data_IF_404047954661
#
_entry.id   IF_404047954661
#
_cell.length_a   1.000
_cell.length_b   1.000
_cell.length_c   1.000
_cell.angle_alpha   90.00
_cell.angle_beta   90.00
_cell.angle_gamma   90.00
#
_symmetry.space_group_name_H-M   'P 1'
#
loop_
_entity.id
_entity.type
_entity.pdbx_description
1 polymer ?
#
# COMPACT_ATOMS: atom_id res chain seq x y z
N UNK A 1 71.56 14.82 -30.70
CA UNK A 1 70.74 15.61 -31.80
C UNK A 1 70.16 16.35 -31.52
N UNK A 2 70.03 18.04 -31.42
CA UNK A 2 70.14 18.79 -33.31
C UNK A 2 68.33 17.67 -33.84
N UNK A 3 67.31 18.89 -33.65
CA UNK A 3 67.66 20.60 -33.93
C UNK A 3 65.92 20.95 -34.06
N UNK A 4 65.64 21.65 -33.09
CA UNK A 4 65.22 23.83 -33.48
C UNK A 4 64.52 23.48 -34.93
N UNK A 5 63.36 24.34 -35.32
CA UNK A 5 62.88 25.82 -34.58
C UNK A 5 61.81 26.07 -35.96
N UNK A 6 60.91 26.82 -34.88
CA UNK A 6 60.26 28.17 -35.37
C UNK A 6 59.43 28.09 -36.53
N UNK A 7 58.16 29.20 -36.97
CA UNK A 7 57.52 30.19 -35.85
C UNK A 7 55.97 31.08 -36.67
N UNK A 8 55.36 31.52 -35.73
CA UNK A 8 54.27 32.31 -36.09
C UNK A 8 54.38 33.12 -37.36
N UNK A 9 53.03 34.07 -37.06
CA UNK A 9 52.45 35.14 -37.56
C UNK A 9 51.32 34.40 -38.32
N UNK A 10 49.66 35.65 -38.11
CA UNK A 10 49.32 36.59 -38.30
C UNK A 10 49.29 37.55 -39.16
N UNK A 11 47.95 38.20 -39.42
CA UNK A 11 47.28 39.62 -39.44
C UNK A 11 46.50 39.55 -39.78
N UNK A 12 45.48 40.97 -39.51
CA UNK A 12 44.63 42.02 -39.98
C UNK A 12 43.22 41.37 -40.62
N UNK A 13 42.01 41.43 -40.22
CA UNK A 13 41.06 42.10 -41.13
C UNK A 13 41.29 43.09 -41.86
N UNK A 14 40.03 43.30 -42.31
CA UNK A 14 38.92 44.62 -43.10
C UNK A 14 37.90 44.22 -43.96
N UNK A 15 36.88 44.83 -44.11
CA UNK A 15 36.13 45.95 -43.75
C UNK A 15 34.81 46.25 -44.99
N UNK A 16 33.31 45.99 -44.52
CA UNK A 16 32.31 46.22 -45.03
C UNK A 16 31.96 46.33 -46.41
N UNK A 17 30.72 46.46 -47.06
CA UNK A 17 29.95 47.27 -46.09
C UNK A 17 28.72 47.32 -47.44
N UNK A 18 27.68 47.40 -46.98
CA UNK A 18 25.94 47.74 -47.60
C UNK A 18 24.67 46.50 -47.80
N UNK A 19 23.45 47.34 -47.94
CA UNK A 19 22.30 47.03 -47.94
C UNK A 19 21.87 47.27 -49.30
N UNK A 20 20.35 46.77 -49.99
CA UNK A 20 19.66 46.47 -49.23
C UNK A 20 18.12 45.58 -49.55
N UNK A 21 16.92 46.18 -48.79
CA UNK A 21 15.49 45.37 -49.30
C UNK A 21 15.13 44.26 -48.08
N UNK A 22 13.82 43.96 -47.81
CA UNK A 22 13.26 44.28 -47.33
C UNK A 22 11.84 44.10 -46.99
N UNK A 23 11.26 44.67 -45.96
CA UNK A 23 9.61 44.13 -45.46
C UNK A 23 9.56 42.90 -44.38
N UNK A 24 9.10 42.61 -43.34
CA UNK A 24 7.84 43.31 -42.85
C UNK A 24 7.32 42.41 -41.47
N UNK A 25 6.64 42.84 -40.50
CA UNK A 25 5.93 43.89 -39.72
C UNK A 25 5.70 43.76 -38.44
N UNK A 26 4.45 44.01 -37.76
CA UNK A 26 3.65 44.99 -36.77
C UNK A 26 3.86 43.08 -35.51
N UNK A 27 3.85 43.34 -34.67
CA UNK A 27 3.88 44.12 -33.45
C UNK A 27 2.32 44.40 -32.74
N UNK A 28 1.89 43.34 -32.14
CA UNK A 28 0.66 43.88 -31.05
C UNK A 28 0.35 44.51 -29.53
N UNK A 29 -0.64 45.73 -29.47
CA UNK A 29 -0.80 46.29 -28.09
C UNK A 29 -2.01 45.72 -28.15
N UNK A 30 -2.26 45.45 -26.50
CA UNK A 30 -3.58 45.85 -25.38
C UNK A 30 -4.01 46.90 -25.51
N UNK A 31 -5.74 46.89 -26.00
CA UNK A 31 -6.15 47.58 -24.16
C UNK A 31 -7.93 46.76 -23.66
N UNK A 32 -8.07 47.47 -22.97
CA UNK A 32 -8.84 46.68 -21.86
C UNK A 32 -10.30 46.52 -22.36
N UNK A 33 -11.70 46.02 -21.87
CA UNK A 33 -12.65 46.01 -21.43
C UNK A 33 -14.09 47.15 -22.39
N UNK A 34 -14.94 45.96 -22.75
CA UNK A 34 -16.50 46.59 -22.44
C UNK A 34 -17.19 45.69 -22.28
N UNK A 35 -18.23 45.69 -21.36
CA UNK A 35 -19.21 45.01 -21.05
C UNK A 35 -20.35 44.63 -21.98
N UNK A 36 -20.97 43.50 -22.30
CA UNK A 36 -22.21 42.87 -22.69
C UNK A 36 -22.60 41.65 -22.03
N UNK A 37 -24.10 41.72 -21.65
CA UNK A 37 -25.08 39.86 -21.04
C UNK A 37 -25.47 39.72 -22.10
N UNK A 38 -25.58 38.23 -22.25
CA UNK A 38 -26.47 37.79 -23.11
C UNK A 38 -25.90 36.53 -22.06
N UNK A 39 -27.02 35.85 -22.08
CA UNK A 39 -27.50 33.87 -21.59
C UNK A 39 -26.98 33.26 -22.33
N UNK A 40 -26.20 32.51 -22.04
CA UNK A 40 -26.15 30.87 -22.57
C UNK A 40 -26.98 29.82 -21.79
N UNK A 41 -27.71 28.94 -22.70
CA UNK A 41 -28.60 27.77 -21.98
C UNK A 41 -27.68 27.20 -21.19
N UNK A 42 -28.44 26.35 -20.48
CA UNK A 42 -28.66 25.07 -19.66
C UNK A 42 -27.84 24.27 -20.23
N UNK A 43 -26.41 23.77 -19.61
CA UNK A 43 -26.05 22.13 -20.19
C UNK A 43 -26.71 21.57 -19.14
N UNK A 44 -26.47 19.86 -19.21
CA UNK A 44 -27.06 18.87 -18.41
C UNK A 44 -26.29 19.46 -16.86
N UNK A 45 -26.87 19.03 -15.55
CA UNK A 45 -26.14 18.72 -14.46
C UNK A 45 -25.28 17.73 -14.28
N UNK A 46 -23.81 18.12 -14.23
CA UNK A 46 -23.04 17.31 -13.38
C UNK A 46 -23.61 16.74 -12.30
N UNK A 47 -24.28 15.31 -11.70
CA UNK A 47 -24.56 15.62 -10.41
C UNK A 47 -23.79 14.95 -9.75
N UNK A 48 -23.56 15.82 -8.61
CA UNK A 48 -22.54 16.62 -7.63
C UNK A 48 -22.13 15.05 -6.50
N UNK A 49 -21.13 13.81 -7.20
CA UNK A 49 -21.10 12.99 -6.39
C UNK A 49 -20.68 12.86 -4.91
N UNK A 50 -21.99 12.68 -4.15
CA UNK A 50 -21.73 12.74 -2.58
C UNK A 50 -20.43 11.73 -2.63
N UNK A 51 -19.49 12.83 -1.92
CA UNK A 51 -18.23 12.03 -1.33
C UNK A 51 -18.34 11.80 0.04
N UNK A 52 -18.83 10.50 0.51
CA UNK A 52 -19.24 10.42 2.27
C UNK A 52 -18.32 9.38 2.17
N UNK A 53 -16.90 10.32 3.02
CA UNK A 53 -15.99 9.60 4.12
C UNK A 53 -14.63 10.35 4.29
N UNK A 54 -14.71 11.30 5.59
CA UNK A 54 -13.28 11.84 5.99
C UNK A 54 -11.97 11.04 5.16
N UNK A 55 -11.42 10.88 4.26
CA UNK A 55 -10.43 10.13 3.93
C UNK A 55 -9.12 11.37 3.72
N UNK A 56 -8.34 11.53 4.46
CA UNK A 56 -7.23 12.35 4.41
C UNK A 56 -6.68 12.00 2.75
N UNK A 57 -6.60 13.79 2.43
CA UNK A 57 -5.45 14.12 1.28
C UNK A 57 -4.73 13.06 1.03
N UNK A 58 -4.17 12.30 0.05
CA UNK A 58 -2.91 11.35 0.08
C UNK A 58 -3.10 10.73 0.64
N UNK A 59 -4.32 9.53 1.05
CA UNK A 59 -4.61 8.36 1.26
C UNK A 59 -5.35 7.53 0.45
N UNK A 60 -5.56 6.39 0.74
CA UNK A 60 -6.33 5.35 -0.12
C UNK A 60 -6.22 3.86 1.14
N UNK A 61 -7.38 3.11 0.66
CA UNK A 61 -7.76 2.43 1.41
C UNK A 61 -7.93 0.91 0.53
N UNK A 62 -7.55 -0.74 1.07
CA UNK A 62 -7.41 -0.87 -0.24
C UNK A 62 -8.12 -2.74 0.79
N UNK A 63 -8.46 -3.70 0.13
CA UNK A 63 -8.45 -4.97 1.50
C UNK A 63 -7.84 -6.16 0.41
N UNK A 64 -7.35 -7.69 1.33
CA UNK A 64 -6.97 -8.35 0.73
C UNK A 64 -7.02 -9.78 2.21
N UNK A 65 -7.31 -11.38 1.29
CA UNK A 65 -7.72 -12.37 1.95
C UNK A 65 -7.55 -13.13 0.42
N UNK A 66 -7.24 -14.63 0.94
CA UNK A 66 -7.21 -15.69 0.11
C UNK A 66 -8.36 -16.76 0.45
N UNK A 67 -8.34 -17.72 -0.31
CA UNK A 67 -9.22 -19.14 0.03
C UNK A 67 -10.95 -18.54 0.09
N UNK A 68 -11.58 -18.29 -1.16
CA UNK A 68 -12.68 -17.90 -0.67
C UNK A 68 -14.27 -18.93 -0.75
N UNK A 69 -13.75 -19.72 -2.19
CA UNK A 69 -15.29 -20.56 -2.53
C UNK A 69 -16.14 -19.51 -2.88
N UNK A 70 -17.60 -20.75 -2.81
CA UNK A 70 -18.82 -20.35 -3.03
C UNK A 70 -19.84 -20.90 -1.99
N UNK A 71 -20.78 -19.48 -1.72
CA UNK A 71 -21.31 -19.79 -0.63
C UNK A 71 -21.18 -19.71 1.15
N UNK A 72 -19.75 -20.17 0.90
CA UNK A 72 -18.90 -19.73 2.11
C UNK A 72 -18.37 -18.63 2.27
N UNK A 73 -18.13 -17.65 1.21
CA UNK A 73 -17.37 -16.40 1.56
C UNK A 73 -18.71 -15.57 1.08
N UNK A 74 -20.35 -15.83 1.17
CA UNK A 74 -21.52 -15.00 1.21
C UNK A 74 -20.97 -13.58 2.29
N UNK A 75 -20.79 -13.87 3.42
CA UNK A 75 -20.98 -13.17 4.43
C UNK A 75 -19.43 -11.95 4.07
N UNK A 76 -18.65 -12.73 3.85
CA UNK A 76 -17.22 -11.87 3.84
C UNK A 76 -17.08 -11.07 2.09
N UNK A 77 -17.62 -11.42 1.64
CA UNK A 77 -18.24 -10.49 0.02
C UNK A 77 -19.27 -9.78 0.32
N UNK A 78 -20.12 -9.81 1.37
CA UNK A 78 -21.46 -8.92 1.87
C UNK A 78 -20.77 -7.65 2.48
N UNK A 79 -19.54 -7.94 3.20
CA UNK A 79 -18.84 -6.97 4.24
C UNK A 79 -17.81 -6.48 3.10
N UNK A 80 -17.36 -6.74 2.46
CA UNK A 80 -16.13 -6.12 1.11
C UNK A 80 -17.10 -5.32 0.43
N UNK A 81 -18.21 -5.53 -0.08
CA UNK A 81 -19.30 -4.33 -0.64
C UNK A 81 -19.46 -2.94 0.15
N UNK A 82 -19.88 -3.38 1.32
CA UNK A 82 -19.62 -2.60 2.20
C UNK A 82 -18.23 -1.51 2.68
N UNK A 83 -17.05 -2.09 2.64
CA UNK A 83 -15.73 -1.66 2.94
C UNK A 83 -15.19 0.02 2.68
N UNK A 84 -16.17 0.33 1.52
CA UNK A 84 -15.68 1.35 0.91
C UNK A 84 -13.82 1.45 0.12
N UNK A 85 -13.71 0.14 0.28
CA UNK A 85 -11.91 0.02 -0.17
C UNK A 85 -12.27 0.61 -1.75
N UNK A 86 -10.99 0.56 -2.58
CA UNK A 86 -10.63 1.07 -3.57
C UNK A 86 -10.48 -0.12 -4.70
N UNK A 87 -9.75 -0.87 -4.14
CA UNK A 87 -9.59 -2.51 -4.64
C UNK A 87 -9.67 -3.78 -3.98
N UNK A 88 -9.81 -4.73 -3.79
CA UNK A 88 -9.65 -5.99 -3.46
C UNK A 88 -8.58 -7.30 -3.64
N UNK A 89 -7.62 -7.35 -3.50
CA UNK A 89 -6.62 -8.80 -3.64
C UNK A 89 -6.91 -9.68 -2.80
N UNK A 90 -8.23 -10.78 -4.34
CA UNK A 90 -7.77 -12.27 -3.87
C UNK A 90 -6.70 -13.29 -3.96
N UNK A 91 -6.37 -13.81 -2.56
CA UNK A 91 -4.43 -14.29 -2.38
C UNK A 91 -4.91 -15.40 -3.13
N UNK A 92 -5.56 -16.27 -4.51
CA UNK A 92 -5.85 -17.52 -5.03
C UNK A 92 -6.45 -18.18 -3.74
N UNK A 93 -7.52 -19.96 -4.66
CA UNK A 93 -8.01 -20.27 -3.76
C UNK A 93 -9.12 -19.83 -4.11
N UNK A 94 -10.06 -19.00 -5.63
CA UNK A 94 -11.22 -18.94 -5.98
C UNK A 94 -12.34 -19.61 -5.90
N UNK A 95 -12.68 -20.48 -6.46
CA UNK A 95 -14.16 -21.28 -6.78
C UNK A 95 -13.95 -22.63 -5.39
N UNK A 96 -12.83 -23.45 -6.11
CA UNK A 96 -12.98 -24.63 -4.88
C UNK A 96 -13.84 -25.54 -5.76
N UNK A 97 -14.26 -25.53 -6.92
CA UNK A 97 -15.56 -25.80 -7.50
C UNK A 97 -16.88 -26.06 -6.96
N UNK A 98 -17.50 -25.30 -6.17
CA UNK A 98 -18.22 -24.69 -5.81
C UNK A 98 -19.57 -24.05 -6.65
N UNK A 99 -19.43 -23.76 -7.67
CA UNK A 99 -20.29 -23.62 -8.85
C UNK A 99 -19.82 -24.02 -9.77
N UNK A 100 -20.62 -24.30 -11.18
CA UNK A 100 -21.03 -25.09 -12.34
C UNK A 100 -19.33 -24.66 -13.21
N UNK A 101 -19.11 -23.31 -13.53
CA UNK A 101 -18.23 -22.86 -14.28
C UNK A 101 -17.23 -22.04 -13.24
N UNK A 102 -16.04 -21.32 -13.81
CA UNK A 102 -15.31 -20.59 -13.60
C UNK A 102 -15.97 -19.11 -13.93
N UNK A 103 -17.08 -18.90 -14.98
CA UNK A 103 -17.54 -17.62 -14.79
C UNK A 103 -18.80 -17.42 -14.34
N UNK A 104 -19.23 -18.72 -13.21
CA UNK A 104 -20.48 -18.69 -12.75
C UNK A 104 -20.13 -18.51 -11.08
N UNK A 105 -18.90 -18.36 -11.21
CA UNK A 105 -18.16 -18.02 -9.57
C UNK A 105 -17.58 -16.68 -9.70
N UNK A 106 -17.30 -15.88 -11.40
CA UNK A 106 -17.36 -14.84 -11.74
C UNK A 106 -18.62 -13.83 -11.30
N UNK A 107 -19.70 -13.97 -11.57
CA UNK A 107 -21.27 -13.74 -11.57
C UNK A 107 -21.40 -14.15 -10.15
N UNK A 108 -21.08 -14.93 -8.98
CA UNK A 108 -21.55 -15.04 -8.31
C UNK A 108 -21.07 -14.03 -7.32
N UNK A 109 -19.74 -13.36 -7.46
CA UNK A 109 -19.26 -12.61 -6.58
C UNK A 109 -19.62 -11.17 -7.69
N UNK A 110 -19.75 -10.98 -8.07
CA UNK A 110 -20.49 -9.41 -8.93
C UNK A 110 -21.91 -9.34 -8.16
N UNK A 111 -22.50 -10.07 -8.23
CA UNK A 111 -23.47 -10.38 -7.52
C UNK A 111 -23.80 -10.23 -6.04
N UNK A 112 -22.48 -10.26 -5.41
CA UNK A 112 -22.70 -9.98 -3.65
C UNK A 112 -21.79 -8.71 -3.50
N UNK A 113 -21.17 -7.86 -4.44
CA UNK A 113 -20.84 -6.43 -4.57
C UNK A 113 -21.80 -5.61 -5.48
N UNK A 114 -23.01 -5.30 -5.09
CA UNK A 114 -23.98 -3.86 -5.84
C UNK A 114 -23.56 -3.05 -5.52
N UNK A 115 -23.17 -2.65 -4.09
CA UNK A 115 -22.90 -0.83 -3.71
C UNK A 115 -21.15 -0.68 -4.27
N UNK A 116 -20.56 -1.63 -4.55
CA UNK A 116 -18.93 -1.51 -5.58
C UNK A 116 -19.14 -1.40 -6.81
N UNK A 117 -20.22 -2.44 -7.49
CA UNK A 117 -20.37 -2.68 -8.90
C UNK A 117 -19.49 -3.81 -9.81
N UNK A 118 -19.65 -3.75 -10.98
CA UNK A 118 -19.21 -4.63 -11.77
C UNK A 118 -18.14 -4.14 -12.45
N UNK A 119 -17.69 -3.22 -11.83
CA UNK A 119 -16.54 -2.59 -12.26
C UNK A 119 -15.05 -2.31 -11.57
N UNK A 120 -15.65 -2.64 -10.11
CA UNK A 120 -14.62 -2.90 -9.12
C UNK A 120 -13.94 -3.57 -9.56
N UNK A 121 -12.35 -2.94 -9.06
CA UNK A 121 -11.21 -4.12 -8.84
C UNK A 121 -10.92 -4.75 -8.00
N UNK A 122 -11.46 -6.24 -8.14
CA UNK A 122 -11.41 -7.55 -7.94
C UNK A 122 -9.94 -8.47 -8.23
N UNK A 123 -8.68 -7.89 -7.67
CA UNK A 123 -7.83 -8.34 -8.86
C UNK A 123 -7.38 -9.82 -8.35
N UNK A 124 -6.95 -10.48 -8.89
CA UNK A 124 -6.66 -11.80 -8.56
C UNK A 124 -5.39 -12.56 -8.82
N UNK A 125 -4.90 -13.69 -8.32
CA UNK A 125 -3.50 -13.99 -8.43
C UNK A 125 -4.12 -16.05 -7.91
N UNK A 126 -3.43 -16.39 -8.81
CA UNK A 126 -3.64 -18.21 -9.22
C UNK A 126 -3.63 -18.64 -7.06
N UNK A 127 -4.68 -19.92 -7.44
CA UNK A 127 -4.20 -20.62 -6.12
C UNK A 127 -3.34 -21.85 -6.20
N UNK A 128 -3.66 -22.67 -5.51
CA UNK A 128 -3.41 -23.83 -5.55
C UNK A 128 -4.22 -24.81 -6.33
N UNK A 129 -5.36 -24.47 -6.40
CA UNK A 129 -6.72 -24.39 -6.78
C UNK A 129 -6.86 -24.01 -8.27
N UNK A 130 -6.28 -23.03 -8.80
CA UNK A 130 -6.73 -22.56 -10.19
C UNK A 130 -5.09 -23.22 -11.17
N UNK A 131 -4.69 -23.28 -10.77
CA UNK A 131 -3.12 -23.32 -12.33
C UNK A 131 -3.77 -24.43 -12.96
N UNK A 132 -2.30 -24.51 -13.83
CA UNK A 132 -2.70 -25.22 -15.02
C UNK A 132 -2.88 -26.58 -15.35
N UNK A 133 -4.04 -27.30 -14.89
CA UNK A 133 -4.13 -28.92 -15.11
C UNK A 133 -4.35 -28.99 -12.90
N UNK A 134 -4.49 -28.30 -12.52
CA UNK A 134 -5.30 -27.70 -11.07
C UNK A 134 -6.68 -28.38 -11.44
N UNK A 135 -6.76 -28.94 -9.28
CA UNK A 135 -8.11 -29.57 -8.97
C UNK A 135 -9.23 -28.92 -9.79
N UNK A 136 -9.74 -27.67 -9.25
CA UNK A 136 -10.72 -26.49 -9.32
C UNK A 136 -10.55 -25.50 -10.07
N UNK A 137 -11.03 -25.58 -11.37
CA UNK A 137 -10.75 -23.96 -12.37
C UNK A 137 -9.67 -23.82 -12.95
N UNK A 138 -9.80 -22.72 -13.71
CA UNK A 138 -8.32 -22.16 -13.79
C UNK A 138 -8.12 -21.05 -13.73
N UNK A 139 -7.07 -20.23 -13.89
CA UNK A 139 -6.96 -18.32 -13.23
C UNK A 139 -6.99 -18.12 -14.35
N UNK A 140 -6.90 -18.32 -15.77
CA UNK A 140 -7.05 -17.37 -16.70
C UNK A 140 -8.35 -17.50 -17.48
N UNK A 141 -9.31 -18.32 -16.55
CA UNK A 141 -10.99 -18.03 -17.50
C UNK A 141 -11.69 -17.18 -16.12
N UNK A 142 -10.91 -17.45 -14.41
CA UNK A 142 -11.27 -16.66 -13.92
C UNK A 142 -10.67 -15.11 -14.24
N UNK A 143 -9.88 -14.66 -14.75
CA UNK A 143 -9.33 -13.42 -15.42
C UNK A 143 -9.68 -13.03 -16.59
N UNK A 144 -10.61 -13.87 -17.27
CA UNK A 144 -11.46 -13.21 -18.42
C UNK A 144 -12.65 -12.85 -17.78
N UNK A 145 -13.41 -13.60 -16.82
CA UNK A 145 -14.29 -12.91 -16.14
C UNK A 145 -14.70 -11.69 -15.40
N UNK A 146 -13.46 -11.40 -14.44
CA UNK A 146 -12.57 -10.21 -13.46
C UNK A 146 -11.28 -10.07 -14.03
N UNK A 147 -11.42 -9.07 -14.93
CA UNK A 147 -9.99 -8.46 -15.24
C UNK A 147 -9.47 -7.30 -15.14
N UNK A 148 -8.22 -6.97 -14.69
CA UNK A 148 -7.50 -6.09 -14.01
C UNK A 148 -8.03 -4.75 -14.50
N UNK A 149 -8.44 -4.37 -13.67
CA UNK A 149 -9.04 -2.39 -13.50
C UNK A 149 -8.08 -1.61 -13.02
N UNK A 150 -6.69 -2.21 -12.91
CA UNK A 150 -5.63 -1.22 -12.31
C UNK A 150 -4.62 -0.84 -13.00
N UNK A 151 -4.29 -1.43 -14.42
CA UNK A 151 -3.42 -0.92 -15.56
C UNK A 151 -2.39 -2.07 -15.31
N UNK A 152 -2.16 -3.37 -14.74
CA UNK A 152 -1.23 -4.17 -14.52
C UNK A 152 -0.05 -4.02 -15.09
N UNK A 153 0.95 -4.27 -15.17
CA UNK A 153 2.34 -4.68 -15.99
C UNK A 153 2.45 -6.07 -15.76
N UNK A 154 2.17 -7.47 -16.40
CA UNK A 154 2.97 -8.85 -16.18
C UNK A 154 1.91 -9.65 -17.06
N UNK A 155 1.66 -10.68 -16.25
CA UNK A 155 0.72 -11.78 -16.99
C UNK A 155 -0.65 -11.55 -15.40
N UNK A 156 -1.31 -10.88 -15.84
CA UNK A 156 -2.30 -10.93 -14.70
C UNK A 156 -3.13 -12.14 -14.26
N UNK A 157 -3.32 -12.38 -13.05
CA UNK A 157 -3.60 -13.83 -12.02
C UNK A 157 -2.60 -15.13 -11.87
N UNK A 158 -1.01 -14.12 -12.95
CA UNK A 158 -0.08 -14.77 -12.11
C UNK A 158 1.36 -14.21 -12.18
N UNK A 159 1.57 -13.29 -12.38
CA UNK A 159 2.56 -12.37 -12.17
C UNK A 159 2.32 -11.12 -13.12
N UNK A 160 2.43 -10.31 -11.79
CA UNK A 160 2.23 -8.73 -12.36
C UNK A 160 2.26 -7.66 -11.20
N UNK A 161 2.40 -6.35 -11.45
CA UNK A 161 2.14 -5.32 -10.76
C UNK A 161 1.25 -4.59 -10.81
N UNK A 162 0.96 -3.46 -10.42
CA UNK A 162 0.44 -2.30 -10.45
C UNK A 162 1.21 -0.95 -9.30
N UNK A 163 0.46 -0.05 -9.79
CA UNK A 163 0.89 1.52 -8.96
C UNK A 163 0.09 2.13 -8.50
N UNK A 164 -0.28 2.66 -7.11
CA UNK A 164 -1.60 3.21 -6.60
C UNK A 164 -1.16 4.06 -5.95
N UNK A 165 -2.05 5.21 -5.85
CA UNK A 165 -2.60 5.62 -7.34
C UNK A 165 -1.98 5.94 -8.40
N UNK A 166 -2.39 5.37 -9.40
CA UNK A 166 -1.94 5.41 -10.82
C UNK A 166 -0.82 6.41 -11.50
N UNK A 167 -1.56 7.92 -10.75
CA UNK A 167 -0.96 9.42 -10.98
C UNK A 167 0.08 9.40 -10.08
N UNK A 168 0.14 9.60 -8.53
CA UNK A 168 1.14 9.73 -7.18
C UNK A 168 1.40 8.08 -7.15
N UNK A 169 2.21 7.34 -6.98
CA UNK A 169 2.22 6.28 -6.59
C UNK A 169 2.35 6.40 -5.11
N UNK A 170 1.47 5.97 -4.34
CA UNK A 170 1.95 5.88 -2.59
C UNK A 170 2.53 4.23 -2.29
N UNK A 171 1.56 3.33 -3.10
CA UNK A 171 2.19 1.98 -3.16
C UNK A 171 2.57 1.18 -4.19
N UNK A 172 3.31 0.42 -4.53
CA UNK A 172 3.48 -0.73 -5.96
C UNK A 172 2.50 -1.78 -4.93
N UNK A 173 1.63 -2.37 -5.56
CA UNK A 173 1.13 -3.98 -5.01
C UNK A 173 2.23 -4.83 -6.30
N UNK A 174 2.22 -6.12 -5.74
CA UNK A 174 3.26 -6.99 -6.70
C UNK A 174 2.74 -8.35 -6.37
N UNK A 175 1.80 -8.83 -7.14
CA UNK A 175 0.94 -10.17 -7.34
C UNK A 175 1.62 -11.74 -7.99
N UNK A 176 2.14 -12.55 -7.01
CA UNK A 176 2.98 -13.39 -7.88
C UNK A 176 2.21 -15.12 -7.47
N UNK A 177 2.61 -16.14 -8.17
CA UNK A 177 2.33 -17.21 -8.38
C UNK A 177 3.02 -18.19 -8.00
N UNK A 178 4.26 -18.69 -6.50
CA UNK A 178 5.12 -18.93 -6.48
C UNK A 178 4.58 -20.46 -6.46
N UNK A 179 5.28 -21.69 -6.99
CA UNK A 179 5.15 -23.02 -6.82
C UNK A 179 4.07 -23.36 -7.81
N UNK A 180 3.67 -22.75 -9.13
CA UNK A 180 2.51 -22.94 -9.81
C UNK A 180 2.53 -23.15 -11.29
N UNK A 181 2.25 -23.87 -12.05
CA UNK A 181 2.33 -23.97 -13.39
C UNK A 181 1.37 -23.43 -13.80
N UNK A 182 1.36 -22.33 -14.88
CA UNK A 182 0.28 -21.18 -15.72
C UNK A 182 1.16 -20.74 -16.92
N UNK A 183 -0.07 -21.18 -17.55
CA UNK A 183 0.14 -20.72 -19.35
C UNK A 183 1.14 -21.64 -19.62
N UNK A 184 1.76 -22.91 -19.50
CA UNK A 184 2.92 -23.79 -19.88
C UNK A 184 3.87 -22.99 -18.84
N UNK A 185 4.19 -21.83 -18.01
CA UNK A 185 4.91 -21.82 -17.52
C UNK A 185 5.56 -21.96 -15.94
N UNK A 186 6.36 -22.65 -15.38
CA UNK A 186 6.64 -23.21 -13.68
C UNK A 186 7.23 -21.45 -13.29
N UNK A 187 6.21 -21.02 -12.38
CA UNK A 187 6.74 -20.06 -11.41
C UNK A 187 7.55 -20.71 -10.09
N UNK A 188 8.74 -20.61 -10.65
CA UNK A 188 9.38 -20.67 -8.96
C UNK A 188 9.83 -20.20 -8.26
N UNK A 189 10.33 -18.75 -8.87
CA UNK A 189 11.11 -17.96 -8.07
C UNK A 189 12.59 -18.38 -6.91
N UNK A 190 13.33 -19.35 -7.32
CA UNK A 190 14.49 -20.08 -7.66
C UNK A 190 15.67 -18.78 -8.14
N UNK A 191 16.52 -18.56 -6.81
CA UNK A 191 17.65 -18.03 -6.76
C UNK A 191 18.44 -17.79 -8.23
N UNK A 192 18.00 -16.68 -8.88
CA UNK A 192 18.78 -16.35 -10.55
C UNK A 192 17.88 -17.09 -11.71
N UNK A 193 16.34 -17.23 -10.94
CA UNK A 193 15.28 -17.59 -12.50
C UNK A 193 14.81 -16.48 -12.79
N UNK A 194 14.30 -16.39 -13.99
CA UNK A 194 13.53 -15.11 -14.43
C UNK A 194 13.24 -14.39 -13.91
N UNK A 195 11.79 -15.49 -13.02
CA UNK A 195 10.76 -15.19 -11.97
C UNK A 195 11.54 -14.29 -10.95
N UNK A 196 12.40 -14.38 -10.18
CA UNK A 196 13.31 -14.00 -8.94
C UNK A 196 14.24 -12.73 -9.26
N UNK A 197 14.22 -12.53 -10.84
CA UNK A 197 15.02 -11.57 -11.01
C UNK A 197 13.94 -10.48 -11.47
N UNK A 198 12.81 -10.72 -12.27
CA UNK A 198 11.90 -10.50 -12.24
C UNK A 198 11.18 -9.17 -11.45
N UNK A 199 11.10 -9.93 -10.25
CA UNK A 199 10.31 -9.46 -9.11
C UNK A 199 11.51 -8.79 -8.14
N UNK A 200 12.91 -9.10 -8.22
CA UNK A 200 14.30 -7.58 -7.58
C UNK A 200 13.70 -6.24 -8.50
N UNK A 201 13.61 -6.60 -9.94
CA UNK A 201 13.36 -5.53 -10.59
C UNK A 201 11.99 -4.38 -11.01
N UNK A 202 11.06 -5.16 -10.11
CA UNK A 202 9.58 -4.50 -9.70
C UNK A 202 9.35 -4.00 -8.97
N UNK A 203 10.50 -4.69 -7.28
CA UNK A 203 10.43 -3.77 -6.42
C UNK A 203 11.27 -2.64 -6.19
N UNK A 204 12.47 -2.93 -6.93
CA UNK A 204 13.69 -2.35 -7.53
C UNK A 204 13.25 -0.80 -8.32
N UNK A 205 12.04 -1.14 -9.43
CA UNK A 205 11.85 -0.07 -10.11
C UNK A 205 10.64 0.63 -8.92
N UNK A 206 10.19 0.74 -8.10
CA UNK A 206 9.15 1.21 -6.66
C UNK A 206 9.58 2.02 -6.58
N UNK A 207 11.03 1.72 -5.57
CA UNK A 207 12.37 1.93 -4.84
C UNK A 207 12.82 3.31 -5.53
N UNK A 208 13.07 2.89 -6.79
CA UNK A 208 13.86 4.16 -7.55
C UNK A 208 12.70 5.13 -7.98
N UNK A 209 11.69 4.98 -8.26
CA UNK A 209 10.32 6.14 -8.55
C UNK A 209 10.13 6.45 -7.49
N UNK A 210 10.50 6.31 -5.87
CA UNK A 210 10.24 7.09 -4.86
C UNK A 210 8.77 6.58 -3.76
N UNK A 211 8.01 5.28 -4.91
CA UNK A 211 7.03 5.34 -4.01
C UNK A 211 7.03 4.70 -2.87
N UNK A 212 6.27 5.12 -2.12
CA UNK A 212 7.08 4.65 -0.45
C UNK A 212 6.67 3.46 0.43
N UNK A 213 5.45 2.60 -0.71
CA UNK A 213 5.35 1.32 0.12
C UNK A 213 5.42 0.10 -0.91
N UNK A 214 5.93 -0.91 -0.87
CA UNK A 214 5.69 -1.84 -1.20
C UNK A 214 5.14 -3.33 -0.94
N UNK A 215 4.22 -3.54 -1.19
CA UNK A 215 3.43 -5.24 -0.92
C UNK A 215 3.28 -6.02 -1.82
N UNK A 216 3.65 -7.52 -1.49
CA UNK A 216 3.95 -8.35 -2.02
C UNK A 216 2.75 -9.59 -2.00
N UNK A 217 1.99 -9.92 -3.00
CA UNK A 217 0.88 -10.77 -2.61
C UNK A 217 0.99 -12.07 -2.93
N UNK A 218 0.50 -13.15 -2.65
CA UNK A 218 0.36 -14.55 -3.21
C UNK A 218 -0.69 -15.48 -3.04
N UNK A 219 -0.51 -16.61 -3.14
CA UNK A 219 -1.30 -17.31 -2.25
C UNK A 219 -0.55 -17.97 -1.01
N UNK A 220 0.73 -19.37 -1.84
CA UNK A 220 1.01 -20.33 -0.71
C UNK A 220 2.18 -19.32 -0.18
N UNK A 221 2.72 -20.10 1.53
CA UNK A 221 2.99 -19.53 2.81
C UNK A 221 4.76 -20.12 2.77
N UNK A 222 5.39 -19.52 3.50
CA UNK A 222 6.79 -20.15 3.58
C UNK A 222 6.67 -20.86 5.70
N UNK A 223 6.95 -19.75 6.22
CA UNK A 223 6.19 -19.44 7.61
C UNK A 223 5.10 -20.52 8.14
N UNK A 224 4.93 -20.81 8.67
CA UNK A 224 3.11 -21.10 9.49
C UNK A 224 3.13 -21.62 10.82
N UNK A 225 2.43 -21.22 11.86
CA UNK A 225 1.45 -21.74 12.82
C UNK A 225 0.30 -22.86 12.06
N UNK A 226 0.20 -23.15 11.19
CA UNK A 226 -0.94 -23.81 10.74
C UNK A 226 -0.88 -25.26 10.21
N UNK A 227 -1.24 -25.56 9.03
CA UNK A 227 -1.18 -26.74 8.37
C UNK A 227 -0.39 -26.85 6.79
N UNK A 228 0.01 -25.89 6.61
CA UNK A 228 1.02 -25.54 5.38
C UNK A 228 2.64 -25.28 5.52
N UNK A 229 3.23 -26.01 4.91
CA UNK A 229 5.13 -26.50 4.73
C UNK A 229 5.57 -25.42 4.39
N UNK A 230 6.15 -24.74 3.93
CA UNK A 230 7.28 -24.12 3.29
C UNK A 230 7.30 -24.85 1.63
N UNK A 231 6.23 -24.06 0.86
CA UNK A 231 5.89 -24.66 -0.57
C UNK A 231 6.48 -22.88 -1.50
N UNK A 232 6.50 -22.15 -0.99
CA UNK A 232 6.88 -20.66 -1.67
C UNK A 232 8.65 -21.12 -2.18
N UNK A 233 9.40 -21.54 -1.15
CA UNK A 233 10.67 -21.99 -1.51
C UNK A 233 11.16 -20.77 -0.02
N UNK A 234 12.04 -21.18 0.51
CA UNK A 234 13.11 -19.98 1.57
C UNK A 234 13.88 -19.12 1.10
N UNK A 235 14.17 -19.38 -0.33
CA UNK A 235 14.41 -18.22 -1.49
C UNK A 235 13.85 -17.53 -1.71
N UNK A 236 12.71 -17.60 -1.99
CA UNK A 236 12.16 -16.38 -2.19
C UNK A 236 11.30 -15.51 -0.95
N UNK A 237 11.05 -16.34 0.35
CA UNK A 237 10.98 -15.72 1.56
C UNK A 237 12.34 -14.81 1.75
N UNK A 238 13.66 -15.26 1.52
CA UNK A 238 14.48 -14.42 1.91
C UNK A 238 14.94 -13.15 1.13
N UNK A 239 14.71 -13.53 -0.51
CA UNK A 239 14.58 -12.39 -1.23
C UNK A 239 13.41 -11.24 -0.74
N UNK A 240 12.40 -11.39 -0.37
CA UNK A 240 11.24 -10.40 0.22
C UNK A 240 11.79 -9.38 1.70
N UNK A 241 12.65 -10.58 2.31
CA UNK A 241 13.16 -10.40 3.65
C UNK A 241 14.05 -8.97 3.49
N UNK A 242 15.38 -9.93 2.57
CA UNK A 242 16.21 -8.92 2.17
C UNK A 242 16.06 -7.55 1.17
N UNK A 243 15.02 -7.80 0.90
CA UNK A 243 13.99 -6.42 0.49
C UNK A 243 13.57 -5.43 1.06
N UNK A 244 13.02 -5.59 2.06
CA UNK A 244 12.84 -4.85 3.06
C UNK A 244 11.08 -4.50 2.15
N UNK A 245 10.43 -5.06 1.82
CA UNK A 245 9.55 -5.35 1.56
C UNK A 245 8.40 -4.60 2.43
N UNK A 246 7.95 -4.02 2.70
CA UNK A 246 7.14 -3.60 3.55
C UNK A 246 5.93 -4.47 4.38
N UNK A 247 4.94 -5.40 3.48
CA UNK A 247 4.36 -6.06 3.58
C UNK A 247 4.10 -6.85 2.73
N UNK A 248 3.87 -8.56 3.02
CA UNK A 248 3.73 -9.50 1.92
C UNK A 248 2.14 -10.50 2.72
N UNK A 249 1.49 -10.64 1.49
CA UNK A 249 0.40 -11.25 1.97
C UNK A 249 0.16 -12.35 1.23
N UNK A 250 -0.69 -13.09 2.09
CA UNK A 250 -0.91 -14.82 2.04
C UNK A 250 -2.02 -15.30 2.38
N UNK A 251 -2.65 -16.62 1.77
CA UNK A 251 -3.94 -17.28 2.02
C UNK A 251 -3.30 -18.83 2.69
N UNK A 252 -3.71 -19.77 1.80
CA UNK A 252 -4.13 -21.23 1.82
C UNK A 252 -3.37 -21.79 3.17
N UNK A 253 -3.46 -21.07 4.13
CA UNK A 253 -3.53 -21.55 5.23
C UNK A 253 -5.04 -20.74 5.88
N UNK A 254 -6.21 -21.87 6.06
CA UNK A 254 -7.37 -21.34 6.40
C UNK A 254 -7.40 -21.16 7.61
N UNK A 255 -6.79 -19.65 8.01
CA UNK A 255 -6.68 -19.06 9.15
C UNK A 255 -5.97 -17.46 9.20
N UNK A 256 -6.00 -16.64 10.19
CA UNK A 256 -5.42 -15.21 10.29
C UNK A 256 -4.12 -15.85 11.17
N UNK A 257 -2.82 -15.08 10.62
CA UNK A 257 -1.76 -15.48 11.25
C UNK A 257 -0.95 -14.06 10.66
N UNK A 258 -1.05 -13.21 11.74
CA UNK A 258 0.12 -11.81 11.57
C UNK A 258 1.78 -11.84 12.03
N UNK A 259 3.05 -12.32 11.18
CA UNK A 259 4.05 -12.51 11.36
C UNK A 259 4.38 -10.78 12.25
N UNK A 260 5.22 -11.40 13.29
CA UNK A 260 6.64 -10.11 13.81
C UNK A 260 7.75 -9.73 12.38
N UNK A 261 8.09 -8.50 12.19
CA UNK A 261 8.70 -8.16 11.44
C UNK A 261 10.04 -8.19 11.37
N UNK A 262 10.17 -9.12 10.30
CA UNK A 262 11.61 -10.12 9.78
C UNK A 262 12.47 -9.33 9.18
N UNK A 263 14.22 -9.04 9.33
CA UNK A 263 14.80 -8.49 8.74
C UNK A 263 16.31 -9.41 9.03
N UNK A 264 17.10 -9.30 7.74
CA UNK A 264 18.31 -10.12 7.39
C UNK A 264 19.54 -9.26 8.25
N UNK A 265 20.41 -9.36 9.08
CA UNK A 265 21.18 -9.12 9.70
C UNK A 265 22.67 -9.21 9.13
N UNK A 266 22.87 -10.14 8.74
CA UNK A 266 23.92 -10.76 7.79
C UNK A 266 24.49 -11.43 8.90
N UNK A 267 25.10 -11.44 10.43
CA UNK A 267 25.71 -11.64 11.55
C UNK A 267 25.65 -12.74 12.41
N UNK A 268 24.72 -13.17 12.70
CA UNK A 268 23.35 -13.92 13.69
C UNK A 268 22.06 -14.47 12.81
N UNK A 269 21.25 -13.74 12.19
CA UNK A 269 20.22 -14.15 11.08
C UNK A 269 20.66 -13.69 9.64
N UNK A 270 21.35 -14.26 8.84
CA UNK A 270 22.19 -14.59 7.54
C UNK A 270 21.04 -14.71 6.29
N UNK A 271 19.72 -15.68 6.72
CA UNK A 271 18.82 -15.74 6.74
C UNK A 271 17.61 -15.96 7.13
N UNK A 272 16.23 -16.27 7.16
CA UNK A 272 15.06 -16.54 7.61
C UNK A 272 14.85 -18.19 7.44
N UNK A 273 15.59 -18.93 8.41
CA UNK A 273 15.03 -20.17 8.10
C UNK A 273 13.56 -20.78 8.08
N UNK A 274 13.11 -22.05 7.40
CA UNK A 274 11.66 -22.34 7.80
C UNK A 274 12.21 -24.06 8.20
N UNK A 275 11.04 -24.46 8.79
CA UNK A 275 10.49 -25.25 9.98
C UNK A 275 11.63 -25.43 11.39
N UNK A 276 12.09 -24.31 11.76
CA UNK A 276 12.85 -23.65 13.14
C UNK A 276 12.42 -22.16 12.94
N UNK A 277 12.49 -21.77 14.09
CA UNK A 277 12.71 -20.24 14.96
C UNK A 277 13.97 -19.80 14.70
N UNK A 278 14.07 -18.83 14.62
CA UNK A 278 15.50 -17.72 14.53
C UNK A 278 15.08 -16.66 15.06
N UNK A 279 15.53 -16.15 16.66
CA UNK A 279 15.03 -14.84 17.36
C UNK A 279 15.95 -13.79 16.98
N UNK A 280 17.29 -14.63 15.94
CA UNK A 280 17.90 -13.35 15.47
C UNK A 280 17.41 -12.35 14.20
N UNK A 281 16.46 -12.66 13.66
CA UNK A 281 15.72 -12.46 12.49
C UNK A 281 14.93 -11.18 12.70
N UNK A 282 14.27 -11.50 13.85
CA UNK A 282 13.23 -10.57 14.82
C UNK A 282 13.45 -9.29 14.93
N UNK A 283 13.18 -7.96 13.79
CA UNK A 283 13.34 -7.13 14.48
C UNK A 283 12.01 -5.94 15.64
N UNK A 284 11.42 -6.75 15.20
CA UNK A 284 9.90 -6.05 15.64
C UNK A 284 9.32 -6.73 16.66
N UNK A 285 8.28 -7.33 16.90
CA UNK A 285 7.87 -8.31 17.75
C UNK A 285 6.14 -8.17 17.80
N UNK A 286 6.21 -6.73 17.40
CA UNK A 286 4.42 -6.43 17.44
C UNK A 286 3.34 -6.29 18.32
N UNK A 287 3.87 -6.68 19.69
CA UNK A 287 3.04 -6.89 20.72
C UNK A 287 2.41 -5.53 20.92
N UNK A 288 2.62 -3.98 20.53
CA UNK A 288 2.00 -2.92 20.50
C UNK A 288 1.24 -2.42 19.49
N UNK A 289 1.60 -3.24 18.59
CA UNK A 289 0.52 -3.40 17.42
C UNK A 289 1.56 -2.62 16.02
N UNK A 290 2.10 -1.77 16.68
CA UNK A 290 3.51 -0.70 15.78
C UNK A 290 4.27 -1.84 14.87
N UNK A 291 5.11 -1.12 13.70
CA UNK A 291 6.14 -1.73 13.17
C UNK A 291 6.60 -0.55 12.82
N UNK A 292 8.25 -0.44 12.90
CA UNK A 292 8.98 0.37 12.08
C UNK A 292 8.89 0.29 10.21
N UNK A 293 8.55 1.51 9.69
CA UNK A 293 9.03 1.34 8.34
C UNK A 293 10.66 1.15 7.88
N UNK A 294 10.76 0.14 6.80
CA UNK A 294 11.98 -0.31 6.49
C UNK A 294 12.34 -1.17 7.03
N UNK A 295 12.56 -1.32 8.75
CA UNK A 295 13.40 -2.06 9.67
C UNK A 295 12.87 -3.62 9.21
N UNK A 296 11.73 -4.32 8.55
CA UNK A 296 11.85 -5.02 8.12
C UNK A 296 10.66 -5.66 7.31
N UNK A 297 10.28 -6.93 6.79
CA UNK A 297 9.53 -7.42 6.51
C UNK A 297 8.16 -7.99 7.28
N UNK A 298 6.51 -7.47 7.17
CA UNK A 298 5.84 -8.25 7.82
C UNK A 298 5.57 -8.87 7.25
N UNK A 299 4.69 -10.32 7.23
CA UNK A 299 4.29 -11.47 6.56
C UNK A 299 2.81 -11.49 7.30
N UNK A 300 1.68 -11.42 6.37
CA UNK A 300 0.32 -11.75 7.13
C UNK A 300 -0.44 -12.94 5.95
N UNK A 301 -0.69 -14.05 6.94
CA UNK A 301 -1.93 -15.17 6.29
C UNK A 301 -3.17 -15.07 6.54
N UNK A 302 -3.84 -14.29 5.87
CA UNK A 302 -5.27 -14.06 5.74
C UNK A 302 -5.95 -14.82 4.73
N UNK A 303 -5.73 -16.34 5.03
CA UNK A 303 -6.66 -17.33 4.12
C UNK A 303 -8.24 -17.72 4.95
N UNK A 304 -8.94 -16.81 5.45
CA UNK A 304 -9.90 -17.02 6.11
C UNK A 304 -10.80 -16.57 5.36
N UNK A 305 -11.05 -16.06 4.26
CA UNK A 305 -12.17 -15.01 3.69
C UNK A 305 -13.70 -15.66 3.29
N UNK A 306 -13.70 -17.40 3.00
CA UNK A 306 -14.64 -18.21 2.42
C UNK A 306 -14.62 -19.53 3.40
N UNK A 307 -13.40 -20.00 3.19
CA UNK A 307 -13.00 -21.45 3.86
C UNK A 307 -12.27 -21.12 4.77
N UNK A 308 -12.89 -21.94 6.17
CA UNK A 308 -12.86 -22.09 7.47
C UNK A 308 -12.86 -23.20 8.01
N UNK A 309 -12.06 -23.43 8.90
CA UNK A 309 -10.67 -22.97 9.92
C UNK A 309 -9.86 -24.07 9.80
N UNK A 310 -8.71 -23.92 9.10
CA UNK A 310 -7.50 -24.97 9.84
C UNK A 310 -7.12 -24.26 11.59
N UNK A 311 -6.91 -25.56 12.10
CA UNK A 311 -6.13 -25.70 13.34
C UNK A 311 -4.70 -24.61 13.61
N UNK A 312 -4.33 -23.80 14.04
CA UNK A 312 -3.00 -23.42 14.43
C UNK A 312 -2.66 -24.22 15.63
N UNK A 313 -1.39 -24.64 16.10
CA UNK A 313 -0.66 -24.93 16.55
C UNK A 313 0.40 -23.88 17.51
N UNK A 314 0.08 -23.32 18.76
CA UNK A 314 0.49 -22.55 19.06
C UNK A 314 1.92 -22.97 20.05
N UNK A 315 2.38 -24.23 19.31
CA UNK A 315 3.69 -25.26 20.17
C UNK A 315 4.40 -25.44 18.96
N UNK A 316 3.71 -24.95 17.89
CA UNK A 316 4.70 -25.16 16.41
C UNK A 316 6.27 -24.58 16.89
N UNK A 317 7.25 -25.16 15.90
CA UNK A 317 8.41 -24.37 15.97
C UNK A 317 9.05 -23.04 15.01
N UNK A 318 7.73 -22.79 14.31
CA UNK A 318 7.84 -21.32 14.01
C UNK A 318 6.66 -20.12 14.80
N UNK A 319 6.46 -20.79 16.02
CA UNK A 319 5.49 -20.30 16.54
C UNK A 319 5.96 -18.46 16.75
N UNK A 320 7.56 -18.64 17.16
CA UNK A 320 7.87 -17.62 17.74
C UNK A 320 7.91 -16.35 16.52
N UNK A 321 8.19 -16.64 15.11
CA UNK A 321 8.04 -15.52 14.07
C UNK A 321 6.29 -15.11 14.15
N UNK A 322 5.14 -15.15 15.27
CA UNK A 322 4.27 -14.90 15.00
C UNK A 322 3.85 -14.14 16.36
N UNK A 323 3.26 -12.89 15.83
CA UNK A 323 2.85 -11.94 16.83
C UNK A 323 1.26 -12.16 17.03
N UNK A 324 0.41 -12.90 16.00
CA UNK A 324 -1.23 -12.72 16.41
C UNK A 324 -1.25 -14.23 15.52
N UNK A 325 -2.16 -14.59 16.02
CA UNK A 325 -2.83 -15.80 15.19
C UNK A 325 -4.28 -16.17 15.56
N UNK A 326 -5.27 -16.71 14.81
CA UNK A 326 -6.18 -16.71 14.41
C UNK A 326 -7.28 -17.79 14.00
N UNK A 327 -7.65 -19.07 14.47
CA UNK A 327 -8.19 -20.59 13.98
C UNK A 327 -9.78 -20.89 13.99
N UNK A 328 -10.52 -19.43 13.93
CA UNK A 328 -11.87 -19.68 14.18
C UNK A 328 -12.68 -18.66 13.20
N UNK A 329 -12.28 -17.53 12.50
CA UNK A 329 -12.90 -16.51 12.74
C UNK A 329 -12.35 -16.48 11.06
N UNK A 330 -13.36 -15.37 10.78
CA UNK A 330 -13.86 -15.46 8.99
C UNK A 330 -13.55 -14.22 8.77
N UNK A 331 -12.97 -13.58 7.38
CA UNK A 331 -13.16 -11.70 7.19
C UNK A 331 -12.00 -11.80 6.00
N UNK A 332 -11.60 -10.61 6.35
CA UNK A 332 -10.81 -9.80 5.23
C UNK A 332 -9.72 -8.91 6.14
N UNK A 333 -8.22 -8.33 5.53
CA UNK A 333 -7.81 -7.59 6.20
C UNK A 333 -7.98 -6.33 5.22
N UNK A 334 -8.75 -5.30 6.17
CA UNK A 334 -8.93 -4.00 5.41
C UNK A 334 -6.84 -3.20 5.58
N UNK A 335 -7.05 -2.73 4.94
CA UNK A 335 -5.66 -1.61 4.63
C UNK A 335 -5.93 -0.02 4.74
N UNK A 336 -5.23 0.92 5.66
CA UNK A 336 -5.34 2.47 4.63
C UNK A 336 -3.74 2.75 4.51
N UNK A 337 -3.50 3.46 3.43
CA UNK A 337 -2.13 3.70 3.40
C UNK A 337 -2.12 5.47 2.95
N UNK A 338 -1.31 6.04 3.33
CA UNK A 338 -1.06 7.39 3.65
C UNK A 338 0.49 7.19 3.07
N UNK A 339 1.21 8.77 2.99
CA UNK A 339 2.74 8.96 3.05
C UNK A 339 3.27 8.54 3.39
N UNK A 340 3.20 7.88 4.90
CA UNK A 340 3.53 7.68 6.37
C UNK A 340 3.45 6.86 6.74
N UNK A 341 2.15 6.02 6.27
CA UNK A 341 2.04 5.01 7.41
C UNK A 341 1.13 3.83 6.64
N UNK A 342 0.75 3.06 6.58
CA UNK A 342 -0.03 1.93 6.72
C UNK A 342 -0.61 1.39 8.12
N UNK A 343 -1.79 1.54 8.00
CA UNK A 343 -2.87 0.80 8.91
C UNK A 343 -3.90 -0.62 8.63
N UNK A 344 -3.73 -1.46 8.95
CA UNK A 344 -4.08 -2.75 8.93
C UNK A 344 -5.27 -3.06 10.04
N UNK A 345 -6.33 -3.37 9.64
CA UNK A 345 -7.52 -3.91 10.52
C UNK A 345 -8.75 -5.44 9.94
N UNK A 346 -8.74 -6.72 10.80
CA UNK A 346 -8.95 -7.68 10.43
C UNK A 346 -10.81 -7.01 10.17
N UNK A 347 -11.63 -7.45 9.59
CA UNK A 347 -12.93 -6.95 8.56
C UNK A 347 -13.39 -8.19 9.45
N UNK A 348 -13.43 -8.41 10.42
CA UNK A 348 -14.38 -9.90 10.74
C UNK A 348 -15.84 -10.13 10.29
N UNK A 349 -16.10 -11.47 10.23
CA UNK A 349 -17.28 -11.34 9.03
C UNK A 349 -17.95 -12.62 10.31
N UNK A 350 -17.16 -13.57 10.85
CA UNK A 350 -17.84 -14.90 11.90
C UNK A 350 -16.40 -14.98 12.70
N UNK A 351 -16.59 -15.54 13.83
CA UNK A 351 -15.80 -15.49 14.92
C UNK A 351 -15.31 -14.75 15.87
N UNK A 352 -14.49 -14.33 16.38
CA UNK A 352 -14.32 -13.61 17.79
C UNK A 352 -12.60 -12.46 17.90
N UNK A 353 -11.88 -13.25 16.22
CA UNK A 353 -10.69 -12.67 16.28
C UNK A 353 -10.88 -11.28 15.79
N UNK A 354 -10.28 -10.63 17.11
CA UNK A 354 -9.87 -8.94 16.46
C UNK A 354 -8.25 -8.83 16.55
N UNK A 355 -7.92 -7.89 15.03
CA UNK A 355 -6.44 -7.46 15.32
C UNK A 355 -6.66 -6.63 14.27
N UNK A 356 -5.80 -5.24 14.78
CA UNK A 356 -5.26 -4.38 14.16
C UNK A 356 -4.11 -3.85 14.94
N UNK A 357 -3.23 -3.19 12.85
CA UNK A 357 -1.51 -2.94 13.31
C UNK A 357 -1.41 -1.85 12.59
N UNK A 358 0.04 -1.19 12.62
CA UNK A 358 0.64 0.18 11.92
C UNK A 358 1.59 -0.51 11.18
N UNK A 359 2.34 -0.25 10.41
CA UNK A 359 3.81 0.62 9.88
C UNK A 359 3.82 1.64 9.79
N UNK A 360 4.88 2.23 10.34
CA UNK A 360 4.87 3.80 10.72
C UNK A 360 5.97 4.21 10.46
N UNK A 361 6.18 5.13 9.49
CA UNK A 361 7.76 6.00 9.29
C UNK A 361 7.94 7.27 10.32
N UNK A 362 9.32 5.81 10.79
CA UNK A 362 9.63 7.25 11.99
C UNK A 362 10.94 8.17 11.46
N UNK A 363 10.79 8.33 9.64
CA UNK A 363 11.68 9.30 9.14
C UNK A 363 10.79 10.99 9.82
N UNK A 364 11.63 12.20 9.50
CA UNK A 364 11.07 13.21 9.49
C UNK A 364 12.05 13.88 8.13
N UNK A 365 11.52 14.39 7.34
CA UNK A 365 11.66 15.01 5.71
C UNK A 365 12.17 16.17 5.52
N UNK A 366 11.39 16.95 6.55
CA UNK A 366 11.39 18.37 6.09
C UNK A 366 12.16 19.13 7.49
N UNK A 367 12.00 18.67 8.57
CA UNK A 367 12.69 19.16 9.72
C UNK A 367 12.20 19.51 10.79
N UNK A 368 10.88 20.12 10.86
CA UNK A 368 9.80 20.29 11.16
C UNK A 368 9.98 19.80 12.77
N UNK A 369 9.75 18.83 12.75
CA UNK A 369 10.73 17.28 14.33
C UNK A 369 9.09 17.10 14.84
N UNK A 370 8.26 16.96 13.52
CA UNK A 370 7.15 15.57 13.67
C UNK A 370 7.62 14.47 12.68
N UNK A 371 6.89 13.59 12.56
CA UNK A 371 7.82 12.16 11.73
C UNK A 371 6.24 11.89 10.57
N UNK A 372 7.26 11.79 9.45
CA UNK A 372 6.24 11.43 8.42
C UNK A 372 4.77 10.68 8.58
N UNK A 373 4.88 9.84 9.92
CA UNK A 373 4.10 8.94 10.06
C UNK A 373 2.91 9.42 10.82
N UNK A 374 3.17 10.04 11.60
CA UNK A 374 2.55 11.19 12.35
C UNK A 374 2.24 12.33 11.91
N UNK A 375 2.41 12.67 10.92
CA UNK A 375 1.91 14.06 9.99
C UNK A 375 0.78 13.26 9.27
N UNK A 376 1.15 12.00 8.51
CA UNK A 376 -0.05 11.11 7.71
C UNK A 376 -1.02 10.94 8.28
N UNK A 377 -1.23 10.31 9.58
CA UNK A 377 -2.25 10.21 10.33
C UNK A 377 -2.84 11.47 10.67
N UNK A 378 -2.19 12.67 11.09
CA UNK A 378 -3.20 13.65 11.45
C UNK A 378 -3.39 14.53 10.25
N UNK A 379 -3.19 14.30 9.20
CA UNK A 379 -3.61 14.70 7.74
C UNK A 379 -2.87 16.18 6.92
N UNK A 380 -1.56 16.16 8.11
CA UNK A 380 -0.39 17.00 6.83
C UNK A 380 0.48 16.51 5.99
N UNK A 381 0.78 17.36 5.30
CA UNK A 381 1.88 17.44 4.52
C UNK A 381 3.45 16.81 5.20
N UNK A 382 3.71 15.69 5.04
CA UNK A 382 5.28 15.37 5.29
C UNK A 382 5.96 15.76 4.29
N UNK A 383 6.05 16.49 3.89
CA UNK A 383 7.20 17.22 2.80
C UNK A 383 7.40 18.90 3.05
N UNK A 384 6.60 19.69 3.75
CA UNK A 384 6.36 21.38 3.93
C UNK A 384 6.37 21.31 5.27
N UNK A 385 7.08 21.29 6.24
CA UNK A 385 7.59 22.16 7.40
C UNK A 385 6.72 23.32 7.71
N UNK A 386 6.04 23.95 6.60
CA UNK A 386 5.21 25.52 6.96
C UNK A 386 4.55 25.98 5.68
N UNK A 387 3.30 26.17 6.28
CA UNK A 387 1.91 26.48 4.87
C UNK A 387 0.69 25.67 5.62
N UNK A 388 0.04 25.67 4.66
CA UNK A 388 -1.76 25.27 4.71
C UNK A 388 -1.39 23.82 5.01
N UNK A 389 -1.94 23.05 5.82
CA UNK A 389 -2.33 21.88 6.60
C UNK A 389 -0.52 21.20 6.31
N UNK A 390 0.10 21.98 6.89
CA UNK A 390 1.77 21.51 7.02
C UNK A 390 2.19 20.87 8.25
N UNK A 391 2.39 22.08 9.31
CA UNK A 391 2.93 21.57 10.05
C UNK A 391 1.47 21.37 11.76
N UNK A 392 1.81 20.16 12.37
CA UNK A 392 0.74 19.24 12.89
C UNK A 392 0.41 20.48 14.33
N UNK A 393 1.51 20.64 14.32
CA UNK A 393 1.11 22.18 15.52
C UNK A 393 0.77 23.19 15.26
N UNK A 394 0.51 23.39 14.07
CA UNK A 394 -0.29 24.55 13.88
C UNK A 394 -1.99 24.39 13.35
N UNK A 395 -2.75 24.30 13.85
CA UNK A 395 -3.56 23.42 13.80
C UNK A 395 -4.68 24.84 12.63
N UNK A 396 -4.30 26.25 13.09
CA UNK A 396 -5.03 27.18 12.43
C UNK A 396 -5.02 28.09 11.09
N UNK A 397 -3.34 27.40 10.75
CA UNK A 397 -2.70 27.75 9.47
C UNK A 397 -2.39 29.20 9.84
N UNK A 398 -2.04 29.55 11.45
CA UNK A 398 -1.27 31.31 10.97
C UNK A 398 0.35 31.45 11.12
N UNK A 399 1.05 29.94 11.03
CA UNK A 399 2.25 29.82 11.01
C UNK A 399 2.84 30.02 12.45
N UNK A 400 1.75 29.98 13.66
CA UNK A 400 2.40 29.68 15.34
C UNK A 400 1.58 29.14 16.14
N UNK A 401 2.44 28.09 16.77
CA UNK A 401 1.86 27.38 17.64
C UNK A 401 1.71 27.95 19.20
N UNK A 402 0.57 27.80 19.52
CA UNK A 402 0.03 29.19 20.53
C UNK A 402 -1.62 28.45 21.20
N UNK A 403 -2.05 29.58 22.17
CA UNK A 403 -3.29 28.88 22.91
C UNK A 403 -4.11 28.60 21.79
N UNK A 404 -4.50 28.88 21.17
CA UNK A 404 -5.72 28.46 19.94
C UNK A 404 -5.26 27.12 19.61
N UNK A 405 -4.10 26.70 19.48
CA UNK A 405 -3.98 25.29 19.27
C UNK A 405 -4.31 24.42 19.70
N UNK A 406 -3.53 24.63 21.25
CA UNK A 406 -3.60 23.94 21.82
C UNK A 406 -5.74 23.92 22.65
N UNK A 407 -5.89 24.51 22.71
CA UNK A 407 -7.32 24.86 22.91
C UNK A 407 -8.45 24.15 22.07
N UNK A 408 -8.12 24.22 20.70
CA UNK A 408 -8.75 23.35 19.25
C UNK A 408 -8.26 21.58 19.78
N UNK A 409 -7.06 21.67 20.40
CA UNK A 409 -6.93 20.09 20.32
C UNK A 409 -7.95 19.39 21.93
N UNK A 410 -7.41 20.41 22.66
CA UNK A 410 -8.15 19.62 24.06
C UNK A 410 -9.45 19.65 24.27
N UNK A 411 -10.44 20.78 22.86
CA UNK A 411 -11.65 20.46 23.15
C UNK A 411 -12.09 19.16 22.84
N UNK A 412 -10.88 18.31 22.31
CA UNK A 412 -10.84 16.93 21.97
C UNK A 412 -10.56 15.92 22.41
N UNK A 413 -9.72 16.42 23.88
CA UNK A 413 -9.31 15.43 24.52
C UNK A 413 -10.11 14.16 25.90
N UNK A 414 -9.75 12.93 25.51
CA UNK A 414 -10.17 11.95 25.89
C UNK A 414 -11.56 10.96 25.04
N UNK A 415 -11.48 11.44 23.30
CA UNK A 415 -12.36 11.24 22.39
C UNK A 415 -11.13 10.40 21.54
N UNK A 416 -11.95 9.07 21.54
CA UNK A 416 -11.63 8.70 20.11
C UNK A 416 -11.63 9.52 18.88
N UNK A 417 -10.47 9.03 17.54
CA UNK A 417 -10.51 9.84 16.54
C UNK A 417 -11.78 9.00 15.39
N UNK A 418 -11.53 9.71 14.56
CA UNK A 418 -12.54 9.05 13.46
C UNK A 418 -14.08 9.75 13.32
N UNK A 419 -14.51 9.26 12.49
CA UNK A 419 -15.86 9.94 11.88
C UNK A 419 -16.60 11.21 12.78
N UNK A 420 -17.42 12.31 13.11
CA UNK A 420 -18.54 12.46 14.21
C UNK A 420 -19.12 11.97 14.24
N UNK A 421 -19.39 11.81 15.91
CA UNK A 421 -18.72 12.94 17.19
C UNK A 421 -17.42 12.37 17.46
N UNK A 422 -16.49 11.96 16.68
CA UNK A 422 -15.66 11.62 17.31
C UNK A 422 -14.28 12.50 17.31
N UNK A 423 -13.19 12.80 17.27
CA UNK A 423 -12.02 13.36 17.37
C UNK A 423 -11.45 13.66 15.71
N UNK A 424 -11.13 14.99 14.73
CA UNK A 424 -10.28 15.01 13.55
C UNK A 424 -8.92 14.04 14.49
N UNK A 425 -8.85 13.51 13.22
CA UNK A 425 -7.01 12.94 13.61
C UNK A 425 -6.36 13.57 13.40
N UNK A 426 -5.82 14.88 12.84
CA UNK A 426 -5.24 16.25 13.05
C UNK A 426 -5.09 16.51 14.54
N UNK A 427 -5.32 15.81 15.05
CA UNK A 427 -5.07 15.98 17.22
C UNK A 427 -4.86 15.30 17.80
N UNK A 428 -4.71 13.63 17.16
CA UNK A 428 -3.73 12.40 17.15
C UNK A 428 -2.40 12.58 16.89
N UNK A 429 -1.73 13.05 17.54
CA UNK A 429 -0.40 13.53 17.10
C UNK A 429 1.03 13.02 18.07
N UNK A 430 0.45 11.99 18.70
CA UNK A 430 1.88 11.39 19.37
C UNK A 430 1.46 9.85 20.17
N UNK A 431 1.76 8.94 20.44
CA UNK A 431 2.77 8.82 20.33
C UNK A 431 3.30 8.89 18.78
N UNK A 432 4.82 8.28 17.92
CA UNK A 432 5.53 8.45 16.94
C UNK A 432 4.34 7.39 15.89
N UNK A 433 3.66 6.56 16.66
CA UNK A 433 2.29 5.66 15.75
C UNK A 433 1.22 6.33 16.91
N UNK A 434 0.92 7.21 16.15
CA UNK A 434 -0.56 7.72 16.68
C UNK A 434 -1.38 6.55 17.14
N UNK A 435 -2.41 6.68 18.52
CA UNK A 435 -2.70 5.57 19.05
C UNK A 435 -4.35 5.59 18.38
N UNK A 436 -5.31 6.37 18.09
CA UNK A 436 -6.22 6.43 17.59
C UNK A 436 -7.14 7.36 18.76
N UNK A 437 -6.77 7.90 19.78
CA UNK A 437 -7.46 8.83 20.97
C UNK A 437 -6.61 9.88 21.24
N UNK A 438 -7.26 11.02 21.70
CA UNK A 438 -6.71 12.23 21.75
C UNK A 438 -6.51 12.42 23.45
N UNK A 439 -5.06 12.64 23.70
CA UNK A 439 -4.69 12.35 25.35
C UNK A 439 -4.08 12.96 25.31
N UNK A 440 -3.13 12.87 26.97
CA UNK A 440 -2.18 13.89 27.32
C UNK A 440 -1.12 13.61 26.63
N UNK A 441 -0.19 13.04 26.31
CA UNK A 441 0.80 12.42 25.27
C UNK A 441 0.11 13.68 23.85
N UNK A 442 -0.58 14.12 23.23
CA UNK A 442 -1.17 14.94 22.12
C UNK A 442 -0.69 16.53 22.82
N UNK A 443 -1.34 16.42 24.13
CA UNK A 443 -1.48 18.11 24.66
C UNK A 443 0.27 18.15 25.25
N UNK A 444 1.10 16.88 25.57
CA UNK A 444 1.89 17.48 25.90
C UNK A 444 3.07 17.24 24.45
N UNK A 445 2.51 16.38 23.63
CA UNK A 445 3.62 16.90 22.57
C UNK A 445 3.12 19.11 21.70
N UNK A 446 2.17 19.08 21.68
CA UNK A 446 1.86 20.30 21.11
C UNK A 446 1.94 21.51 22.37
N UNK A 447 2.08 21.09 23.44
CA UNK A 447 2.81 22.52 23.89
C UNK A 447 4.22 22.23 24.46
N UNK A 448 4.57 21.77 23.44
CA UNK A 448 6.63 21.15 23.73
C UNK A 448 6.68 22.23 22.20
N UNK A 449 5.59 22.38 21.57
CA UNK A 449 5.84 23.56 20.30
C UNK A 449 4.69 25.08 20.77
N UNK A 450 5.09 25.28 21.54
CA UNK A 450 3.93 26.31 22.19
C UNK A 450 5.10 27.35 22.13
N UNK A 451 5.09 28.50 21.40
CA UNK A 451 5.61 29.95 21.15
C UNK A 451 6.48 29.93 20.01
N UNK A 452 6.91 28.81 19.14
CA UNK A 452 7.52 28.55 17.96
C UNK A 452 6.66 28.84 16.71
N UNK A 453 7.33 29.14 15.69
CA UNK A 453 7.18 29.26 14.28
C UNK A 453 7.51 28.37 13.40
N UNK A 454 6.58 27.72 12.79
CA UNK A 454 6.93 26.85 11.21
C UNK A 454 8.16 27.58 10.84
N UNK A 455 9.48 26.50 9.87
CA UNK A 455 10.09 27.47 9.81
C UNK A 455 10.89 27.18 7.99
#
# INVERSE_FOLDING_TARGET
MVKKIFARQSLRARRGRKTPFGLLFILVLAPLLLRSAVGELSGPNAAAVSNATGVAPGTFTFAAAGDLGASSANTSLTALDRSGVAFYLALGDLDYDQTPTDEAWCDYVKQRLPTLGPSFPFELVSGSHEYQGGPNGYIMNHAACLPDRLGSTGLYGAQYYFDYPASSPLMRVIMISPDLLIENYNYTYSVGSPEYKWLISAIGGARNAGTPWIAVGMHKVCISTGVKPCEIGTDLMNLLVSKHVDLVLQGHDHNYQRGKQLALNGATCPSVPAGTFDADCVVDDGSDNSYAKGAGTVFLISGSFGLCCYSVDPTDVEAGYFARVGATSKGFTKYTVGPGHITAQFVKTTGDLTDSFSIVSNQDSDGDGFTNGVESFAGTDPFLACGVEAWPADTNNDTFSDMFDIVSLTNHYSQAVGPPPNSPARYDIAPNAPDGFVDIFDISTMTSRFGQRCQ
#
